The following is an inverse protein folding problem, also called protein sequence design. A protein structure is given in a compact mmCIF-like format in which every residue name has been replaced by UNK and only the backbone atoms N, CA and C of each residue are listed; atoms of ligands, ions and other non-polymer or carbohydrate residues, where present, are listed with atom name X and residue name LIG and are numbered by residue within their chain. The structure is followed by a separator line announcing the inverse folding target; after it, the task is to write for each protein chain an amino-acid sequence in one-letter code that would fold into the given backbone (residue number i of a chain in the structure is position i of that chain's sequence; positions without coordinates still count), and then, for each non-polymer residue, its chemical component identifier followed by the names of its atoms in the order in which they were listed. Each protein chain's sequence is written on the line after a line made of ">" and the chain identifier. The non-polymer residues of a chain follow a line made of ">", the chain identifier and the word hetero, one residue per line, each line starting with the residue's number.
data_IF_906496903537
#
_entry.id   IF_906496903537
#
_cell.length_a   1.000
_cell.length_b   1.000
_cell.length_c   1.000
_cell.angle_alpha   90.00
_cell.angle_beta   90.00
_cell.angle_gamma   90.00
#
_symmetry.space_group_name_H-M   'P 1'
#
loop_
_entity.id
_entity.type
_entity.pdbx_description
1 polymer ?
#
# COMPACT_ATOMS: atom_id res chain seq x y z
N UNK A 1 -22.20 -18.96 24.98
CA UNK A 1 -21.40 -20.30 24.13
C UNK A 1 -19.71 -19.50 24.87
N UNK A 2 -19.12 -20.30 25.38
CA UNK A 2 -17.95 -19.42 25.95
C UNK A 2 -17.05 -20.12 24.64
N UNK A 3 -16.43 -19.08 24.44
CA UNK A 3 -15.38 -19.56 23.38
C UNK A 3 -14.19 -19.73 23.88
N UNK A 4 -12.84 -20.66 23.19
CA UNK A 4 -11.87 -20.63 23.96
C UNK A 4 -11.10 -19.91 23.14
N UNK A 5 -10.30 -18.57 24.23
CA UNK A 5 -8.95 -17.82 23.54
C UNK A 5 -7.90 -18.33 23.16
N UNK A 6 -7.18 -18.09 22.53
CA UNK A 6 -6.06 -18.87 21.63
C UNK A 6 -4.81 -17.92 21.40
N UNK A 7 -3.92 -17.16 21.87
CA UNK A 7 -3.26 -16.04 21.85
C UNK A 7 -1.58 -16.95 21.48
N UNK A 8 -1.19 -16.20 20.23
CA UNK A 8 -0.17 -16.76 19.52
C UNK A 8 0.97 -15.67 19.15
N UNK A 9 1.93 -15.67 18.84
CA UNK A 9 2.90 -14.96 18.47
C UNK A 9 3.58 -15.15 17.34
N UNK A 10 4.84 -14.43 16.29
CA UNK A 10 4.82 -15.04 15.13
C UNK A 10 5.78 -13.73 14.33
N UNK A 11 6.29 -14.10 13.14
CA UNK A 11 7.19 -13.19 13.08
C UNK A 11 7.15 -13.17 11.09
N UNK A 12 6.87 -11.99 10.66
CA UNK A 12 7.11 -11.81 9.35
C UNK A 12 8.80 -11.51 9.25
N UNK A 13 9.04 -12.93 8.49
CA UNK A 13 10.69 -12.81 8.60
C UNK A 13 11.06 -12.28 6.49
N UNK A 14 11.98 -11.54 6.40
CA UNK A 14 12.14 -10.98 5.58
C UNK A 14 13.51 -10.74 4.79
N UNK A 15 14.31 -10.16 3.94
CA UNK A 15 15.78 -9.95 3.95
C UNK A 15 15.06 -8.78 2.74
N UNK A 16 16.39 -8.12 2.71
CA UNK A 16 16.81 -7.02 1.39
C UNK A 16 17.94 -7.36 0.99
N UNK A 17 17.90 -7.82 -0.48
CA UNK A 17 18.74 -7.67 -1.41
C UNK A 17 19.05 -7.27 -2.86
N UNK A 18 19.70 -6.65 -3.19
CA UNK A 18 19.93 -5.62 -4.07
C UNK A 18 18.77 -4.66 -4.30
N UNK A 19 18.30 -4.30 -3.03
CA UNK A 19 17.23 -3.19 -3.41
C UNK A 19 16.02 -4.03 -3.67
N UNK A 20 16.07 -5.29 -3.57
CA UNK A 20 14.36 -5.66 -3.16
C UNK A 20 13.82 -6.29 -1.95
N UNK A 21 12.94 -6.37 -1.58
CA UNK A 21 11.87 -7.13 -0.04
C UNK A 21 11.80 -8.16 -0.14
N UNK A 22 12.33 -9.53 0.28
CA UNK A 22 11.28 -11.20 -0.30
C UNK A 22 11.56 -11.37 1.23
N UNK A 23 10.57 -12.04 1.08
CA UNK A 23 9.69 -12.75 2.41
C UNK A 23 9.36 -13.92 2.90
N UNK A 24 9.31 -14.89 3.57
CA UNK A 24 9.51 -16.21 3.98
C UNK A 24 7.67 -16.48 4.45
N UNK A 25 7.22 -17.44 3.54
CA UNK A 25 6.05 -18.67 3.76
C UNK A 25 6.34 -19.89 4.21
N UNK A 26 5.69 -20.19 4.79
CA UNK A 26 5.94 -21.31 5.33
C UNK A 26 4.63 -22.36 5.16
N UNK A 27 4.52 -23.48 4.57
CA UNK A 27 3.50 -24.21 4.19
C UNK A 27 2.98 -25.31 5.09
N UNK A 28 2.13 -25.33 5.98
CA UNK A 28 1.58 -26.16 7.12
C UNK A 28 1.30 -27.18 6.47
N UNK A 29 1.69 -28.73 6.93
CA UNK A 29 1.09 -30.14 6.74
C UNK A 29 -0.02 -30.51 7.24
N UNK A 30 -0.76 -30.00 8.31
CA UNK A 30 -1.55 -30.54 9.08
C UNK A 30 -2.68 -29.79 9.11
N UNK A 31 -3.02 -28.38 8.55
CA UNK A 31 -3.90 -27.75 8.18
C UNK A 31 -4.39 -27.01 6.71
N UNK A 32 -5.05 -27.81 6.26
CA UNK A 32 -5.09 -27.85 4.92
C UNK A 32 -4.26 -27.11 3.71
N UNK A 33 -3.18 -27.58 4.32
CA UNK A 33 -1.79 -27.31 3.08
C UNK A 33 -1.83 -25.38 2.80
N UNK A 34 -1.95 -24.79 3.72
CA UNK A 34 -2.13 -23.58 3.72
C UNK A 34 -0.46 -23.03 3.95
N UNK A 35 -0.38 -21.78 3.10
CA UNK A 35 0.85 -20.93 3.16
C UNK A 35 0.77 -19.54 4.61
N UNK A 36 1.73 -19.75 5.16
CA UNK A 36 1.63 -18.54 6.38
C UNK A 36 2.46 -18.20 6.73
N UNK A 37 3.24 -17.03 7.90
CA UNK A 37 4.13 -16.84 8.41
C UNK A 37 4.08 -17.44 9.83
N UNK A 38 5.78 -17.51 9.49
CA UNK A 38 6.23 -18.29 11.22
C UNK A 38 5.23 -17.93 12.44
N UNK A 39 4.68 -18.69 13.50
CA UNK A 39 4.02 -18.45 14.48
C UNK A 39 3.53 -19.58 15.45
N UNK A 40 3.53 -19.29 16.45
CA UNK A 40 2.30 -20.49 17.48
C UNK A 40 2.25 -19.86 18.51
N UNK A 41 1.57 -20.95 19.43
CA UNK A 41 1.02 -20.45 21.02
C UNK A 41 2.02 -19.70 21.83
N UNK A 42 1.88 -18.93 22.71
CA UNK A 42 2.37 -18.17 23.57
C UNK A 42 2.61 -19.10 25.03
N UNK A 43 3.40 -19.95 25.39
CA UNK A 43 3.40 -20.79 26.80
C UNK A 43 3.06 -19.57 27.86
N UNK A 44 3.18 -20.50 28.89
CA UNK A 44 3.07 -20.23 30.24
C UNK A 44 4.65 -19.20 30.73
N UNK A 45 4.12 -17.90 31.06
CA UNK A 45 5.50 -17.17 31.49
C UNK A 45 5.66 -16.12 30.60
N UNK A 46 5.53 -16.61 28.95
CA UNK A 46 6.16 -16.13 27.98
C UNK A 46 5.89 -14.78 27.12
N UNK A 47 6.47 -13.66 27.06
CA UNK A 47 6.01 -12.76 26.37
C UNK A 47 6.01 -12.32 24.87
N UNK A 48 5.08 -12.13 24.09
CA UNK A 48 4.75 -11.82 22.73
C UNK A 48 6.33 -11.97 21.52
N UNK A 49 6.69 -10.99 22.34
CA UNK A 49 8.08 -11.21 21.32
C UNK A 49 9.19 -12.32 21.54
N UNK A 50 8.87 -12.55 22.75
CA UNK A 50 9.50 -14.59 23.04
C UNK A 50 9.03 -15.15 22.56
N UNK A 51 8.03 -15.51 22.11
CA UNK A 51 7.26 -16.30 21.90
C UNK A 51 7.63 -16.13 20.12
N UNK A 52 7.42 -15.10 19.46
CA UNK A 52 7.76 -14.26 18.10
C UNK A 52 9.23 -15.08 17.88
N UNK A 53 10.05 -14.77 18.65
CA UNK A 53 11.41 -15.49 18.45
C UNK A 53 11.64 -16.85 18.56
N UNK A 54 10.90 -17.42 19.46
CA UNK A 54 10.80 -18.92 19.36
C UNK A 54 10.54 -19.61 18.58
N UNK A 55 9.52 -19.01 17.92
CA UNK A 55 8.53 -19.62 17.03
C UNK A 55 9.23 -19.27 15.53
N UNK A 56 10.09 -18.42 15.61
CA UNK A 56 10.88 -18.55 13.96
C UNK A 56 12.02 -19.24 14.12
N UNK A 57 12.77 -19.45 15.26
CA UNK A 57 13.67 -20.60 15.76
C UNK A 57 13.59 -21.84 15.01
N UNK A 58 12.60 -22.55 15.82
CA UNK A 58 11.83 -23.43 15.61
C UNK A 58 11.10 -23.93 14.49
N UNK A 59 9.96 -23.31 13.66
CA UNK A 59 9.68 -23.34 12.43
C UNK A 59 10.93 -23.45 11.32
N UNK A 60 11.98 -22.19 11.59
CA UNK A 60 12.56 -21.77 10.33
C UNK A 60 14.02 -22.43 10.50
N UNK A 61 14.65 -22.41 11.81
CA UNK A 61 15.53 -22.76 11.86
C UNK A 61 17.11 -21.30 11.90
N UNK A 62 16.24 -20.20 11.93
CA UNK A 62 16.82 -19.44 11.46
C UNK A 62 17.09 -18.81 12.70
N UNK A 63 18.72 -18.40 13.42
CA UNK A 63 19.07 -17.38 14.94
C UNK A 63 19.96 -16.46 14.76
N UNK A 64 19.98 -16.28 13.47
CA UNK A 64 20.65 -15.17 13.75
C UNK A 64 19.58 -14.19 12.91
N UNK A 65 19.01 -13.21 13.43
CA UNK A 65 17.70 -12.29 13.02
C UNK A 65 17.90 -10.79 13.79
N UNK A 66 17.45 -9.82 13.17
CA UNK A 66 17.48 -8.10 14.22
C UNK A 66 15.74 -8.53 14.11
N UNK A 67 14.73 -9.16 15.42
CA UNK A 67 13.51 -8.19 15.72
C UNK A 67 13.13 -6.96 15.55
N UNK A 68 12.32 -6.39 14.98
CA UNK A 68 11.80 -4.56 14.93
C UNK A 68 10.71 -5.18 15.95
N UNK A 69 11.21 -4.40 17.10
CA UNK A 69 9.76 -4.65 18.56
C UNK A 69 9.20 -3.17 17.95
N UNK A 70 9.06 -1.90 17.23
CA UNK A 70 8.37 -0.90 16.86
C UNK A 70 7.66 -1.72 15.30
N UNK A 71 7.27 -2.49 14.99
CA UNK A 71 6.26 -3.02 14.33
C UNK A 71 5.45 -3.47 15.24
N UNK A 72 4.19 -4.28 15.60
CA UNK A 72 3.49 -5.07 16.62
C UNK A 72 1.82 -5.07 15.99
N UNK A 73 1.39 -6.05 15.22
CA UNK A 73 0.27 -5.85 14.42
C UNK A 73 -0.59 -7.16 14.98
N UNK A 74 -1.89 -6.81 15.59
CA UNK A 74 -2.61 -8.27 15.86
C UNK A 74 -3.19 -8.69 14.52
N UNK A 75 -3.51 -9.64 14.85
CA UNK A 75 -4.66 -9.85 13.51
C UNK A 75 -5.74 -11.06 14.69
N UNK A 76 -7.41 -11.27 13.98
CA UNK A 76 -7.76 -12.03 14.95
C UNK A 76 -8.89 -12.21 14.10
N UNK A 77 -9.18 -13.83 14.47
CA UNK A 77 -10.32 -14.82 13.55
C UNK A 77 -10.33 -15.67 14.95
N UNK A 78 -11.56 -16.17 14.38
CA UNK A 78 -12.28 -17.44 15.21
C UNK A 78 -12.95 -18.38 14.01
N UNK A 79 -12.38 -19.81 14.42
CA UNK A 79 -12.67 -20.74 13.88
C UNK A 79 -13.43 -22.11 14.81
N UNK A 80 -14.15 -22.95 14.16
CA UNK A 80 -14.08 -24.26 15.16
C UNK A 80 -13.79 -25.41 15.25
N UNK A 81 -13.51 -26.19 16.07
CA UNK A 81 -12.68 -27.19 16.23
C UNK A 81 -13.57 -28.08 17.22
N UNK A 82 -13.79 -28.99 16.81
CA UNK A 82 -14.21 -30.13 17.31
C UNK A 82 -15.62 -29.53 18.17
N UNK A 83 -16.74 -29.04 17.45
CA UNK A 83 -17.83 -28.30 18.10
C UNK A 83 -17.66 -27.17 18.98
N UNK A 84 -15.93 -26.50 18.96
CA UNK A 84 -15.81 -25.91 20.20
C UNK A 84 -15.59 -24.35 19.06
N UNK A 85 -15.96 -22.89 19.92
CA UNK A 85 -15.50 -21.94 18.90
C UNK A 85 -14.13 -21.60 19.53
N UNK A 86 -13.13 -21.50 18.78
CA UNK A 86 -11.59 -20.89 19.64
C UNK A 86 -11.68 -19.75 18.74
N UNK A 87 -11.22 -18.49 18.99
CA UNK A 87 -11.35 -16.78 19.31
C UNK A 87 -9.52 -16.92 18.88
N UNK A 88 -8.60 -16.70 17.91
CA UNK A 88 -7.73 -17.02 17.80
C UNK A 88 -7.09 -15.13 17.88
N UNK A 89 -6.15 -15.06 18.22
CA UNK A 89 -5.64 -13.62 18.36
C UNK A 89 -3.82 -13.88 17.94
N UNK A 90 -3.15 -13.30 16.69
CA UNK A 90 -1.77 -13.48 16.41
C UNK A 90 -1.53 -12.24 16.51
N UNK A 91 -0.12 -12.31 17.07
CA UNK A 91 0.55 -10.85 17.28
C UNK A 91 2.20 -11.29 16.00
N UNK A 92 1.67 -10.38 15.21
CA UNK A 92 3.38 -10.47 14.66
C UNK A 92 4.32 -9.39 14.70
N UNK A 93 5.22 -9.93 14.36
CA UNK A 93 6.64 -8.82 14.64
C UNK A 93 7.17 -8.96 13.25
N UNK A 94 8.13 -8.03 12.65
CA UNK A 94 9.09 -8.25 11.75
C UNK A 94 10.31 -8.66 12.09
N UNK A 95 10.93 -9.42 11.40
CA UNK A 95 12.05 -10.20 12.02
C UNK A 95 12.76 -9.84 10.14
N UNK A 96 14.30 -9.25 10.27
CA UNK A 96 15.22 -8.80 9.41
C UNK A 96 16.17 -9.95 9.70
N UNK A 97 16.42 -10.76 8.29
CA UNK A 97 17.67 -11.69 8.30
C UNK A 97 18.51 -11.60 6.95
N UNK A 98 20.36 -11.45 7.39
CA UNK A 98 21.24 -11.45 7.01
C UNK A 98 21.27 -12.22 5.64
N UNK A 99 20.80 -13.99 5.78
CA UNK A 99 20.70 -14.53 4.89
C UNK A 99 19.89 -15.80 5.27
N UNK A 100 19.30 -16.29 3.72
CA UNK A 100 18.32 -17.21 3.19
C UNK A 100 18.55 -18.04 3.70
N UNK A 101 18.85 -18.71 4.86
CA UNK A 101 18.74 -20.48 5.41
C UNK A 101 17.73 -21.01 5.82
N UNK A 102 17.04 -21.87 5.83
CA UNK A 102 15.68 -22.42 6.11
C UNK A 102 15.73 -23.71 6.11
N UNK A 103 15.54 -24.18 7.71
CA UNK A 103 15.49 -25.75 8.02
C UNK A 103 14.03 -25.63 8.29
N UNK A 104 13.56 -26.34 7.91
CA UNK A 104 12.04 -26.58 8.29
C UNK A 104 11.27 -27.50 9.35
N UNK A 105 10.91 -27.15 10.61
CA UNK A 105 10.20 -27.84 11.31
C UNK A 105 9.24 -29.21 10.68
N UNK A 106 9.32 -29.64 11.30
CA UNK A 106 8.11 -31.50 10.94
C UNK A 106 6.89 -30.68 10.84
N UNK A 107 6.74 -29.66 11.36
CA UNK A 107 5.12 -28.70 11.14
C UNK A 107 5.14 -28.46 9.21
N UNK A 108 5.95 -28.14 8.68
CA UNK A 108 5.81 -28.01 7.53
C UNK A 108 6.93 -28.67 6.91
N UNK A 109 5.73 -28.50 5.50
CA UNK A 109 6.61 -29.30 3.93
C UNK A 109 7.25 -28.49 3.63
N UNK A 110 7.30 -27.32 2.85
CA UNK A 110 7.64 -26.53 2.29
C UNK A 110 8.06 -25.09 2.69
N UNK A 111 9.05 -24.20 2.66
CA UNK A 111 9.29 -22.72 2.42
C UNK A 111 9.22 -22.49 1.23
N UNK A 112 9.04 -21.25 1.12
CA UNK A 112 8.99 -20.28 -0.18
C UNK A 112 9.63 -18.51 0.88
N UNK A 113 10.44 -18.24 -0.70
CA UNK A 113 10.91 -16.98 -0.38
C UNK A 113 10.85 -16.01 -1.39
N UNK A 114 9.82 -14.95 -1.06
CA UNK A 114 9.01 -14.01 -2.67
C UNK A 114 8.99 -12.84 -1.81
N UNK A 115 9.15 -12.44 -3.47
CA UNK A 115 8.97 -10.53 -3.65
C UNK A 115 7.47 -10.43 -2.78
N UNK A 116 7.27 -9.37 -3.13
CA UNK A 116 5.80 -8.61 -2.13
C UNK A 116 4.39 -9.44 -2.81
N UNK A 117 4.36 -9.69 -4.33
CA UNK A 117 3.45 -10.11 -5.45
C UNK A 117 3.33 -11.69 -5.51
N UNK A 118 4.68 -12.44 -5.31
CA UNK A 118 4.83 -13.93 -5.00
C UNK A 118 3.87 -14.16 -3.64
N UNK A 119 3.85 -13.33 -2.86
CA UNK A 119 3.53 -13.53 -1.79
C UNK A 119 2.35 -13.46 -0.98
N UNK A 120 1.90 -12.25 -1.77
CA UNK A 120 0.27 -11.96 -1.84
C UNK A 120 -0.70 -13.13 -3.02
N UNK A 121 -0.16 -13.62 -3.32
CA UNK A 121 -0.67 -14.28 -4.46
C UNK A 121 -0.61 -16.02 -3.55
N UNK A 122 -0.02 -16.27 -3.03
CA UNK A 122 0.34 -17.37 -1.61
C UNK A 122 -0.73 -17.70 -0.47
N UNK A 123 -0.80 -16.26 0.10
CA UNK A 123 -1.58 -16.80 0.78
C UNK A 123 -2.88 -16.48 0.48
N UNK A 124 -3.98 -16.68 1.47
CA UNK A 124 -5.24 -16.95 1.16
C UNK A 124 -6.18 -15.82 2.25
N UNK A 125 -5.90 -15.90 3.48
CA UNK A 125 -6.49 -15.10 4.19
C UNK A 125 -6.36 -14.04 4.70
N UNK A 126 -7.09 -13.48 4.51
CA UNK A 126 -7.43 -11.83 4.64
C UNK A 126 -6.89 -11.25 5.66
N UNK A 127 -6.90 -12.10 6.63
CA UNK A 127 -5.62 -11.15 7.40
C UNK A 127 -4.37 -11.10 7.90
N UNK A 128 -4.13 -12.29 7.12
CA UNK A 128 -2.85 -12.15 7.21
C UNK A 128 -2.31 -11.48 5.96
N UNK A 129 -3.02 -11.67 5.09
CA UNK A 129 -2.76 -10.25 3.80
C UNK A 129 -2.77 -8.70 4.37
N UNK A 130 -3.85 -8.47 5.07
CA UNK A 130 -4.03 -7.57 5.54
C UNK A 130 -2.34 -6.74 6.34
N UNK A 131 -2.04 -7.77 7.50
CA UNK A 131 -1.17 -7.51 8.21
C UNK A 131 0.30 -7.57 7.41
N UNK A 132 0.50 -8.70 6.30
CA UNK A 132 1.63 -8.17 5.27
C UNK A 132 1.89 -6.96 4.78
N UNK A 133 0.82 -6.33 4.27
CA UNK A 133 0.84 -5.51 4.05
C UNK A 133 1.27 -4.07 4.72
N UNK A 134 0.18 -3.98 5.82
CA UNK A 134 1.40 -2.97 6.93
C UNK A 134 2.41 -3.40 6.96
N UNK A 135 3.23 -4.63 7.28
CA UNK A 135 4.72 -5.24 7.68
C UNK A 135 5.15 -4.22 6.21
N UNK A 136 4.74 -4.57 4.75
CA UNK A 136 5.25 -3.74 3.86
C UNK A 136 5.54 -2.26 4.08
N UNK A 137 4.42 -1.94 3.99
CA UNK A 137 4.52 -0.24 4.14
C UNK A 137 5.49 0.34 5.30
N UNK A 138 5.44 -0.47 6.48
CA UNK A 138 6.08 0.02 7.45
C UNK A 138 7.50 -0.34 7.05
N UNK A 139 7.95 -1.82 6.66
CA UNK A 139 9.97 -1.69 6.13
C UNK A 139 10.12 -0.54 4.99
N UNK A 140 9.11 -0.35 4.09
CA UNK A 140 8.96 1.10 3.01
C UNK A 140 9.37 2.39 3.71
N UNK A 141 8.31 2.66 4.81
CA UNK A 141 8.58 3.80 5.57
C UNK A 141 10.00 4.21 6.20
N UNK A 142 10.17 2.89 6.64
CA UNK A 142 11.80 3.20 7.79
C UNK A 142 12.86 3.03 6.15
N UNK A 143 12.66 2.96 5.34
CA UNK A 143 13.96 2.82 4.61
C UNK A 143 13.63 4.30 3.90
N UNK A 144 12.72 4.58 3.17
CA UNK A 144 12.83 5.83 2.60
C UNK A 144 13.11 7.02 3.09
N UNK A 145 13.80 8.22 2.23
CA UNK A 145 13.99 9.44 3.18
C UNK A 145 12.82 10.50 2.77
N UNK A 146 11.59 9.73 1.97
CA UNK A 146 10.66 10.51 1.62
C UNK A 146 9.61 9.73 1.41
N UNK A 147 8.27 10.25 1.50
CA UNK A 147 6.92 9.52 0.93
C UNK A 147 5.81 10.17 0.13
N UNK A 148 5.82 9.35 -1.28
CA UNK A 148 4.58 9.66 -1.94
C UNK A 148 3.17 9.26 -1.12
N UNK A 149 2.51 9.94 -0.69
CA UNK A 149 1.19 9.63 0.72
C UNK A 149 -0.14 9.39 -0.29
N UNK A 150 -0.79 8.74 -0.25
CA UNK A 150 -2.21 9.29 -1.22
C UNK A 150 -2.98 7.96 -0.51
N UNK A 151 -4.72 8.99 -0.08
CA UNK A 151 -5.62 7.78 -0.49
C UNK A 151 -5.74 7.01 -1.74
N UNK A 152 -6.46 5.53 -1.87
CA UNK A 152 -6.25 4.77 -2.75
C UNK A 152 -6.82 5.63 -4.07
N UNK A 153 -6.44 5.45 -5.26
CA UNK A 153 -7.20 6.23 -6.47
C UNK A 153 -7.14 7.36 -6.76
N UNK A 154 -5.88 7.99 -6.21
CA UNK A 154 -6.00 9.38 -6.29
C UNK A 154 -4.71 10.05 -7.55
N UNK A 155 -4.12 8.77 -8.32
CA UNK A 155 -3.64 8.81 -9.24
C UNK A 155 -2.31 8.77 -9.29
N UNK A 156 -1.27 8.29 -8.00
CA UNK A 156 -0.31 8.08 -7.74
C UNK A 156 0.29 7.30 -8.20
N UNK A 157 -0.15 6.12 -9.57
CA UNK A 157 0.83 5.27 -10.08
C UNK A 157 1.33 6.21 -11.50
N UNK A 158 0.38 6.99 -11.68
CA UNK A 158 0.40 8.16 -12.64
C UNK A 158 2.21 8.91 -12.18
N UNK A 159 1.78 9.41 -11.49
CA UNK A 159 2.96 10.74 -11.17
C UNK A 159 3.96 9.67 -10.76
N UNK A 160 4.09 8.61 -10.50
CA UNK A 160 5.38 7.73 -9.77
C UNK A 160 5.99 7.36 -10.96
N UNK A 161 5.62 7.01 -12.20
CA UNK A 161 5.51 6.48 -13.70
C UNK A 161 6.34 8.02 -13.99
N UNK A 162 5.92 9.08 -13.95
CA UNK A 162 6.15 10.32 -14.31
C UNK A 162 8.25 10.15 -13.75
N UNK A 163 7.76 10.48 -12.62
CA UNK A 163 9.22 10.26 -11.18
C UNK A 163 10.16 9.51 -11.96
N UNK A 164 10.00 8.48 -12.20
CA UNK A 164 10.58 6.95 -12.54
C UNK A 164 11.09 7.54 -13.63
N UNK A 165 10.73 7.49 -14.50
CA UNK A 165 11.07 8.20 -16.38
C UNK A 165 12.49 8.77 -15.82
N UNK A 166 11.97 9.68 -14.72
CA UNK A 166 12.79 11.09 -15.21
C UNK A 166 14.25 10.84 -14.10
N UNK A 167 13.64 9.73 -13.17
CA UNK A 167 15.10 9.64 -12.54
C UNK A 167 15.69 8.25 -13.12
N UNK A 168 14.96 7.34 -14.23
CA UNK A 168 15.43 6.51 -15.04
C UNK A 168 16.98 7.25 -15.72
N UNK A 169 16.63 8.31 -16.60
CA UNK A 169 17.23 9.06 -17.38
C UNK A 169 18.25 9.73 -16.47
N UNK A 170 17.70 10.23 -15.65
CA UNK A 170 18.66 11.13 -14.82
C UNK A 170 19.83 10.54 -14.09
N UNK A 171 19.73 9.53 -13.88
CA UNK A 171 20.60 8.39 -12.74
C UNK A 171 21.25 7.38 -13.69
N UNK A 172 21.05 7.44 -14.82
CA UNK A 172 21.80 6.07 -15.68
C UNK A 172 21.03 4.86 -15.14
N UNK A 173 19.36 4.68 -14.70
CA UNK A 173 19.12 3.27 -14.00
C UNK A 173 18.87 2.33 -15.04
N UNK A 174 18.69 1.02 -14.71
CA UNK A 174 18.17 0.11 -16.08
C UNK A 174 16.72 -0.06 -16.05
N UNK A 175 16.88 -0.33 -17.66
CA UNK A 175 15.10 0.13 -17.86
C UNK A 175 13.93 -0.41 -17.27
N UNK A 176 14.03 -1.62 -16.25
CA UNK A 176 13.00 -2.14 -15.75
C UNK A 176 12.93 -0.98 -14.10
N UNK A 177 13.91 -0.28 -14.24
CA UNK A 177 13.56 0.47 -12.96
C UNK A 177 12.18 1.73 -13.05
N UNK A 178 11.75 1.86 -14.51
CA UNK A 178 10.36 2.17 -14.32
C UNK A 178 9.20 1.57 -14.02
N UNK A 179 9.20 0.17 -14.67
CA UNK A 179 8.29 -0.81 -14.76
C UNK A 179 8.14 -1.19 -13.07
N UNK A 180 9.28 -1.33 -12.12
CA UNK A 180 9.03 -1.72 -10.95
C UNK A 180 9.31 -0.62 -10.10
N UNK A 181 7.90 -0.43 -9.76
CA UNK A 181 7.59 1.31 -8.31
C UNK A 181 8.16 1.16 -7.03
N UNK A 182 8.63 -0.47 -6.53
CA UNK A 182 9.22 -0.85 -5.67
C UNK A 182 10.56 -0.01 -5.09
N UNK A 183 11.50 -0.35 -6.29
CA UNK A 183 12.47 0.15 -6.56
C UNK A 183 13.16 1.52 -6.56
N UNK A 184 12.08 2.65 -6.08
CA UNK A 184 12.11 3.89 -6.04
C UNK A 184 12.49 3.74 -4.43
N UNK A 185 12.18 2.73 -3.59
CA UNK A 185 12.03 2.47 -1.76
C UNK A 185 13.70 2.67 -1.70
N UNK A 186 14.48 1.84 -2.38
CA UNK A 186 15.22 2.13 -1.87
C UNK A 186 16.74 2.90 -2.16
N UNK A 187 17.49 3.75 -1.32
CA UNK A 187 18.99 4.54 -1.25
C UNK A 187 19.24 3.84 -2.70
N UNK A 188 19.60 5.32 -4.23
CA UNK A 188 20.26 4.36 -4.65
C UNK A 188 21.27 6.14 -4.61
N UNK A 189 22.71 5.56 -4.70
CA UNK A 189 23.61 6.85 -4.98
C UNK A 189 23.26 8.24 -5.70
N UNK A 190 22.94 8.99 -4.94
CA UNK A 190 22.59 10.43 -5.13
C UNK A 190 20.88 10.53 -6.02
N UNK A 191 19.99 9.72 -5.62
CA UNK A 191 18.56 9.61 -5.71
C UNK A 191 17.77 9.12 -4.24
N UNK A 192 17.10 10.55 -4.09
CA UNK A 192 16.29 10.46 -3.03
C UNK A 192 15.24 9.41 -3.13
N UNK A 193 15.61 8.11 -2.00
CA UNK A 193 14.62 7.05 -1.90
C UNK A 193 13.10 7.68 -1.46
N UNK A 194 12.12 7.09 -2.54
CA UNK A 194 10.56 7.15 -2.21
C UNK A 194 9.79 5.94 -2.40
N UNK A 195 9.32 5.95 -0.40
CA UNK A 195 8.38 4.90 -0.70
C UNK A 195 7.12 5.16 -1.30
N UNK A 196 6.04 4.57 -2.01
CA UNK A 196 4.79 4.92 -2.19
C UNK A 196 3.60 4.23 -1.17
N UNK A 197 2.87 5.15 -0.42
CA UNK A 197 2.26 4.56 0.67
C UNK A 197 0.67 4.86 0.40
N UNK A 198 -0.49 4.06 1.15
CA UNK A 198 -1.55 4.76 1.63
C UNK A 198 -1.66 5.50 3.17
N UNK A 199 -0.62 5.37 3.99
CA UNK A 199 -0.28 5.25 5.69
C UNK A 199 -1.28 5.06 6.03
N UNK A 200 -1.80 3.52 6.99
CA UNK A 200 -2.80 3.27 7.54
C UNK A 200 -3.86 2.73 7.00
N UNK A 201 -3.44 2.50 5.69
CA UNK A 201 -5.33 1.66 4.83
C UNK A 201 -6.31 2.44 5.19
N UNK A 202 -6.43 3.79 5.08
CA UNK A 202 -7.53 4.22 5.13
C UNK A 202 -8.84 3.63 4.95
N UNK A 203 -9.06 3.05 3.93
CA UNK A 203 -10.32 2.74 2.85
C UNK A 203 -10.54 1.19 3.51
N UNK A 204 -10.07 0.71 4.40
CA UNK A 204 -10.37 -0.35 5.33
C UNK A 204 -11.07 -0.21 6.87
N UNK A 205 -10.32 1.58 6.99
CA UNK A 205 -11.40 2.54 8.17
C UNK A 205 -12.06 2.57 8.26
N UNK A 206 -12.67 2.63 9.49
CA UNK A 206 -13.92 4.08 9.33
C UNK A 206 -13.27 4.94 10.48
N UNK A 207 -13.92 6.17 10.22
CA UNK A 207 -13.97 7.67 10.63
C UNK A 207 -12.93 7.60 11.71
N UNK A 208 -13.69 6.53 12.57
CA UNK A 208 -12.64 6.64 14.13
C UNK A 208 -11.91 6.13 14.22
N UNK A 209 -11.04 5.55 13.56
CA UNK A 209 -10.20 4.09 13.89
C UNK A 209 -8.64 4.90 12.61
N UNK A 210 -9.05 5.70 11.42
CA UNK A 210 -8.13 6.67 11.21
C UNK A 210 -7.03 6.93 11.93
N UNK A 211 -5.63 7.19 12.09
CA UNK A 211 -4.63 7.48 12.72
C UNK A 211 -4.63 8.46 12.39
N UNK A 212 -4.88 9.89 13.51
CA UNK A 212 -4.72 11.06 13.98
C UNK A 212 -3.27 11.77 13.86
N UNK A 213 -2.29 11.38 14.55
CA UNK A 213 -0.58 11.41 14.35
C UNK A 213 -0.05 11.06 13.66
N UNK A 214 0.64 12.47 12.98
CA UNK A 214 1.31 12.18 11.77
C UNK A 214 3.16 12.77 12.05
N UNK A 215 3.25 12.71 13.29
CA UNK A 215 4.78 13.60 13.49
C UNK A 215 5.73 12.47 13.47
N UNK A 216 5.87 10.96 13.23
CA UNK A 216 6.76 10.24 13.17
C UNK A 216 6.80 10.29 12.00
N UNK A 217 6.13 10.67 10.95
CA UNK A 217 6.37 10.24 9.65
C UNK A 217 7.25 11.66 8.89
N UNK A 218 6.74 12.82 9.46
CA UNK A 218 7.17 14.24 9.42
C UNK A 218 8.81 14.69 9.47
N UNK A 219 9.25 13.63 10.03
CA UNK A 219 10.79 13.39 9.88
C UNK A 219 11.07 13.01 8.61
N UNK A 220 10.28 12.82 7.61
CA UNK A 220 10.66 12.39 6.28
C UNK A 220 10.10 13.84 5.71
N UNK A 221 10.54 13.75 4.00
CA UNK A 221 9.67 14.58 3.19
C UNK A 221 8.32 14.09 2.60
N UNK A 222 6.78 14.41 2.74
CA UNK A 222 5.73 13.81 2.52
C UNK A 222 5.47 14.72 1.15
N UNK A 223 5.03 14.06 0.43
CA UNK A 223 4.60 14.51 -0.78
C UNK A 223 2.92 13.86 -0.60
N UNK A 224 2.15 14.94 -0.44
CA UNK A 224 0.48 14.31 -0.58
C UNK A 224 -0.21 15.00 -1.52
N UNK A 225 -0.52 13.35 -2.40
CA UNK A 225 -1.32 13.33 -3.38
C UNK A 225 -3.22 13.58 -3.19
N UNK A 226 -3.23 14.03 -3.19
CA UNK A 226 -5.16 14.36 -3.05
C UNK A 226 -5.31 14.60 -4.48
N UNK A 227 -7.29 14.20 -4.43
CA UNK A 227 -8.10 14.18 -5.69
C UNK A 227 -9.41 14.57 -5.50
N UNK A 228 -9.87 15.11 -6.27
CA UNK A 228 -11.36 15.71 -5.61
C UNK A 228 -12.07 14.09 -5.50
N UNK A 229 -12.76 13.99 -4.04
CA UNK A 229 -13.14 12.54 -3.36
C UNK A 229 -14.24 12.20 -3.97
N UNK A 230 -14.91 13.18 -4.81
CA UNK A 230 -16.01 12.40 -5.98
C UNK A 230 -15.28 11.56 -7.02
N UNK A 231 -14.77 11.59 -7.63
CA UNK A 231 -13.42 11.20 -8.55
C UNK A 231 -12.76 10.46 -7.86
N UNK A 232 -12.44 10.08 -6.47
CA UNK A 232 -11.76 9.21 -5.83
C UNK A 232 -12.82 8.14 -5.48
N UNK A 233 -14.21 8.11 -4.69
CA UNK A 233 -14.76 7.43 -4.66
C UNK A 233 -15.69 6.15 -5.89
N UNK A 234 -15.72 6.96 -7.21
CA UNK A 234 -16.03 6.33 -7.96
C UNK A 234 -15.20 5.51 -8.56
N UNK A 235 -13.79 5.94 -8.65
CA UNK A 235 -12.66 5.31 -9.16
C UNK A 235 -12.50 3.91 -7.99
N UNK A 236 -12.69 4.32 -6.64
CA UNK A 236 -12.56 3.13 -6.06
C UNK A 236 -13.74 2.00 -6.24
N UNK A 237 -15.09 2.76 -6.26
CA UNK A 237 -16.06 1.66 -6.54
C UNK A 237 -15.40 0.96 -7.69
N UNK A 238 -15.36 1.08 -8.73
CA UNK A 238 -14.81 0.06 -9.70
C UNK A 238 -13.74 -0.41 -9.81
N UNK A 239 -12.58 -0.04 -8.44
CA UNK A 239 -11.03 -1.24 -8.44
C UNK A 239 -11.95 -2.16 -7.48
N UNK A 240 -13.17 -1.86 -6.63
CA UNK A 240 -13.58 -3.16 -5.82
C UNK A 240 -14.45 -3.76 -6.57
N UNK A 241 -15.48 -3.34 -6.99
CA UNK A 241 -16.56 -3.72 -8.34
C UNK A 241 -16.41 -4.73 -9.10
N UNK A 242 -15.26 -4.02 -10.04
CA UNK A 242 -15.13 -4.61 -11.55
C UNK A 242 -13.67 -5.17 -11.37
N UNK A 243 -12.94 -4.29 -10.66
CA UNK A 243 -11.21 -5.01 -11.22
C UNK A 243 -11.22 -6.34 -9.69
N UNK A 244 -11.25 -5.88 -8.56
CA UNK A 244 -11.44 -6.77 -7.47
C UNK A 244 -12.59 -8.11 -7.18
N UNK A 245 -13.73 -7.56 -7.63
CA UNK A 245 -14.98 -8.19 -7.33
C UNK A 245 -15.00 -8.29 -6.05
N UNK A 246 -14.35 -7.23 -5.18
CA UNK A 246 -14.82 -7.27 -3.41
C UNK A 246 -15.88 -6.82 -3.30
N UNK A 247 -16.77 -6.36 -3.84
CA UNK A 247 -17.49 -5.15 -3.89
C UNK A 247 -18.37 -5.75 -4.94
N UNK A 248 -20.24 -6.31 -4.43
CA UNK A 248 -21.63 -6.75 -5.26
C UNK A 248 -22.17 -5.27 -4.69
N UNK A 249 -22.75 -4.04 -4.09
CA UNK A 249 -23.55 -3.43 -3.77
C UNK A 249 -23.37 -2.65 -5.65
N UNK A 250 -24.44 -1.30 -5.43
CA UNK A 250 -24.92 -0.66 -6.15
C UNK A 250 -23.48 0.89 -5.96
N UNK A 251 -23.00 1.47 -7.06
CA UNK A 251 -22.27 3.16 -6.30
C UNK A 251 -23.02 3.39 -5.42
N UNK A 252 -24.19 4.21 -5.63
CA UNK A 252 -24.99 4.33 -4.70
C UNK A 252 -24.90 4.37 -2.78
N UNK A 253 -25.18 3.07 -3.27
CA UNK A 253 -24.33 2.05 -2.01
C UNK A 253 -23.66 1.73 -1.13
N UNK A 254 -22.66 2.75 -2.33
CA UNK A 254 -20.96 2.24 -1.73
C UNK A 254 -20.34 4.18 -1.26
N UNK A 255 -21.18 4.86 -1.77
CA UNK A 255 -21.33 6.29 -1.23
C UNK A 255 -21.64 6.49 -0.04
N UNK A 256 -22.35 5.83 0.59
CA UNK A 256 -22.54 5.27 2.19
C UNK A 256 -21.90 4.43 2.86
N UNK A 257 -21.00 3.89 2.46
CA UNK A 257 -20.29 2.58 3.43
C UNK A 257 -19.54 3.61 4.40
N UNK A 258 -19.21 2.65 5.62
CA UNK A 258 -19.31 3.01 6.43
C UNK A 258 -17.32 3.12 6.94
N UNK A 259 -16.82 1.86 6.06
CA UNK A 259 -15.53 1.90 5.92
C UNK A 259 -14.98 2.18 4.48
N UNK A 260 -13.90 3.02 4.14
CA UNK A 260 -13.68 3.36 3.03
C UNK A 260 -14.22 4.42 2.28
N UNK A 261 -15.59 4.67 2.59
CA UNK A 261 -16.27 5.27 1.85
C UNK A 261 -16.21 6.92 2.20
N UNK A 262 -17.04 7.77 1.48
CA UNK A 262 -16.57 8.90 1.33
C UNK A 262 -16.66 9.94 2.67
N UNK A 263 -17.02 9.82 3.50
CA UNK A 263 -16.59 10.38 4.91
C UNK A 263 -15.03 10.18 5.16
N UNK A 264 -15.01 8.67 5.21
CA UNK A 264 -13.37 7.97 5.30
C UNK A 264 -12.11 9.06 4.64
N UNK A 265 -12.39 9.43 3.25
CA UNK A 265 -11.75 10.15 2.59
C UNK A 265 -11.50 11.29 2.56
N UNK A 266 -12.73 12.30 3.36
CA UNK A 266 -12.89 13.70 3.61
C UNK A 266 -12.22 13.27 5.16
N UNK A 267 -12.35 12.52 5.85
CA UNK A 267 -11.54 13.06 7.35
C UNK A 267 -9.80 12.23 7.02
N UNK A 268 -9.62 11.44 6.11
CA UNK A 268 -8.38 11.33 5.80
C UNK A 268 -7.44 12.29 5.11
N UNK A 269 -8.30 12.92 4.38
CA UNK A 269 -7.73 14.17 4.19
C UNK A 269 -7.40 15.46 4.98
N UNK A 270 -8.86 15.96 5.68
CA UNK A 270 -8.45 16.71 6.78
C UNK A 270 -7.41 16.55 7.90
N UNK A 271 -7.63 15.40 8.11
CA UNK A 271 -6.57 14.76 8.90
C UNK A 271 -4.66 15.36 8.36
N UNK A 272 -4.07 14.66 7.25
CA UNK A 272 -3.26 15.18 6.47
C UNK A 272 -3.17 16.50 6.18
N UNK A 273 -4.13 17.69 5.97
CA UNK A 273 -3.93 19.26 5.80
C UNK A 273 -3.81 19.87 6.64
N UNK A 274 -3.64 19.30 8.54
CA UNK A 274 -3.03 20.03 9.41
C UNK A 274 -1.97 20.12 9.38
N UNK A 275 -1.24 19.24 8.63
CA UNK A 275 0.32 19.36 8.63
C UNK A 275 1.11 20.28 7.06
N UNK A 276 -0.38 21.00 6.34
CA UNK A 276 -0.06 21.95 5.05
C UNK A 276 1.49 23.26 5.43
N UNK A 277 1.52 23.10 6.66
CA UNK A 277 2.38 24.46 6.80
C UNK A 277 4.13 23.75 7.53
N UNK A 278 3.93 22.55 7.78
CA UNK A 278 5.22 21.39 7.75
C UNK A 278 6.41 21.76 6.54
N UNK A 279 7.13 22.27 7.00
CA UNK A 279 8.61 22.32 5.59
C UNK A 279 9.07 20.89 5.00
N UNK A 280 8.43 20.23 5.41
CA UNK A 280 8.72 18.65 4.78
C UNK A 280 7.19 18.18 4.13
N UNK A 281 6.32 19.03 4.43
CA UNK A 281 5.17 18.72 3.60
C UNK A 281 4.63 19.48 2.07
N UNK A 282 4.60 18.78 1.27
CA UNK A 282 4.04 19.04 -0.45
C UNK A 282 2.62 18.71 -0.75
N UNK A 283 1.66 19.92 -0.79
CA UNK A 283 0.38 18.97 -1.21
C UNK A 283 0.50 19.48 -2.65
N UNK A 284 -0.02 18.39 -3.08
CA UNK A 284 -0.13 18.24 -4.54
C UNK A 284 -2.00 17.85 -5.44
N UNK A 285 -2.85 18.28 -5.88
CA UNK A 285 -3.99 17.93 -6.21
C UNK A 285 -3.48 17.08 -7.76
N UNK A 286 -4.19 16.25 -7.71
CA UNK A 286 -4.35 15.35 -9.23
C UNK A 286 -4.94 16.83 -10.13
N UNK A 287 -5.69 17.50 -10.13
CA UNK A 287 -6.03 18.43 -10.68
C UNK A 287 -5.34 19.02 -11.12
N UNK A 288 -4.37 19.91 -10.41
CA UNK A 288 -3.52 20.54 -10.77
C UNK A 288 -2.15 19.83 -11.56
N UNK A 289 -1.95 18.85 -10.91
CA UNK A 289 -0.97 18.05 -11.92
C UNK A 289 -1.31 17.72 -13.64
N UNK A 290 -2.61 17.54 -13.49
CA UNK A 290 -2.73 17.26 -14.71
C UNK A 290 -3.44 18.75 -15.63
N UNK A 291 -3.60 19.64 -14.85
CA UNK A 291 -3.91 20.64 -15.91
C UNK A 291 -1.94 21.80 -16.09
N UNK A 292 -1.21 21.51 -15.44
CA UNK A 292 0.23 22.06 -14.78
C UNK A 292 1.07 21.05 -14.71
N UNK A 293 1.34 20.24 -15.61
CA UNK A 293 1.77 18.96 -15.10
C UNK A 293 3.56 19.55 -14.97
N UNK A 294 4.23 20.56 -15.70
CA UNK A 294 5.78 20.51 -15.79
C UNK A 294 5.63 21.08 -14.38
N UNK A 295 4.92 22.27 -14.38
CA UNK A 295 5.20 23.20 -13.11
C UNK A 295 5.25 22.27 -11.36
N UNK A 296 3.99 21.34 -11.68
CA UNK A 296 4.25 20.51 -10.43
C UNK A 296 5.46 19.41 -10.46
N UNK A 297 5.68 19.06 -11.27
CA UNK A 297 6.70 17.87 -11.26
C UNK A 297 8.21 18.58 -10.99
N UNK A 298 8.48 19.94 -11.52
CA UNK A 298 9.62 20.72 -11.23
C UNK A 298 9.50 21.20 -9.65
N UNK A 299 8.05 21.09 -9.57
CA UNK A 299 8.06 21.68 -7.64
C UNK A 299 8.02 20.56 -6.78
N UNK A 300 7.91 19.76 -7.41
CA UNK A 300 8.55 18.47 -6.60
C UNK A 300 9.88 17.88 -6.33
N UNK A 301 10.53 18.06 -7.73
CA UNK A 301 11.61 18.26 -7.96
C UNK A 301 12.30 18.67 -7.37
N UNK A 302 12.20 20.34 -6.74
CA UNK A 302 12.93 21.22 -5.78
C UNK A 302 12.80 20.80 -4.51
N UNK A 303 11.46 20.60 -4.28
CA UNK A 303 11.00 20.17 -2.95
C UNK A 303 12.08 18.63 -2.45
N UNK A 304 12.16 17.88 -3.51
CA UNK A 304 13.11 16.30 -3.20
C UNK A 304 14.54 16.74 -3.22
N UNK A 305 15.02 17.75 -3.63
CA UNK A 305 16.14 18.91 -3.65
C UNK A 305 17.07 17.94 -4.61
N UNK A 306 16.42 17.51 -6.20
CA UNK A 306 16.69 16.79 -7.07
C UNK A 306 16.95 18.19 -8.22
N UNK A 307 18.66 18.58 -8.66
CA UNK A 307 18.73 19.71 -9.50
C UNK A 307 19.01 18.90 -11.17
N UNK A 308 18.99 20.52 -11.36
CA UNK A 308 19.89 19.80 -13.14
C UNK A 308 19.12 19.14 -13.41
N UNK A 309 17.87 18.65 -13.99
CA UNK A 309 17.28 18.05 -14.82
C UNK A 309 16.73 19.08 -16.06
N UNK A 310 16.82 18.49 -17.14
CA UNK A 310 16.29 19.23 -18.06
C UNK A 310 14.93 19.16 -18.56
N UNK A 311 15.05 20.22 -19.26
CA UNK A 311 12.87 20.44 -19.23
C UNK A 311 12.22 19.67 -20.29
N UNK A 312 13.13 19.13 -21.33
CA UNK A 312 12.99 18.30 -22.32
C UNK A 312 12.83 17.10 -21.66
N UNK A 313 13.79 16.55 -20.99
CA UNK A 313 13.53 15.35 -19.97
C UNK A 313 12.16 15.30 -19.30
N UNK A 314 11.40 16.14 -18.55
CA UNK A 314 10.42 16.23 -17.81
C UNK A 314 9.39 16.37 -18.92
N UNK A 315 9.12 17.18 -19.83
CA UNK A 315 8.84 17.53 -21.04
C UNK A 315 8.23 15.42 -21.63
N UNK A 316 9.65 14.94 -21.92
CA UNK A 316 9.32 13.74 -22.47
C UNK A 316 8.58 12.30 -21.77
N UNK A 317 8.89 12.95 -20.47
CA UNK A 317 8.73 12.15 -19.14
C UNK A 317 7.00 12.08 -19.41
N UNK A 318 6.85 13.42 -18.51
CA UNK A 318 4.95 13.49 -18.98
C UNK A 318 4.51 13.13 -20.25
N UNK A 319 5.24 13.11 -21.60
CA UNK A 319 4.49 13.08 -22.64
C UNK A 319 4.24 11.31 -22.66
N UNK A 320 5.72 10.74 -22.53
CA UNK A 320 5.68 9.08 -22.06
C UNK A 320 4.81 8.24 -21.31
N UNK A 321 4.41 9.54 -19.99
CA UNK A 321 3.59 9.02 -19.07
C UNK A 321 2.20 9.22 -19.52
N UNK A 322 1.55 9.84 -20.60
CA UNK A 322 0.33 9.53 -20.85
C UNK A 322 -0.60 8.35 -20.46
N UNK A 323 -2.16 9.36 -20.64
CA UNK A 323 -2.90 8.22 -20.16
C UNK A 323 -3.12 7.04 -21.24
N UNK A 324 -2.60 7.10 -22.63
CA UNK A 324 -2.99 6.28 -23.58
C UNK A 324 -2.03 5.86 -23.65
N UNK A 325 -0.41 5.92 -23.15
CA UNK A 325 0.40 5.33 -22.95
C UNK A 325 0.71 4.21 -21.96
N UNK A 326 -0.50 4.51 -20.35
CA UNK A 326 -0.31 4.32 -19.36
C UNK A 326 -1.03 3.05 -20.18
N UNK A 327 -1.72 2.95 -20.24
CA UNK A 327 -3.00 2.45 -21.02
C UNK A 327 -2.74 1.00 -21.50
N UNK A 328 -2.02 1.57 -22.59
CA UNK A 328 -1.33 0.29 -23.02
C UNK A 328 -0.36 -0.28 -22.59
N UNK A 329 0.63 0.12 -22.10
CA UNK A 329 1.18 -0.85 -20.88
C UNK A 329 0.66 -1.51 -20.26
N UNK A 330 -0.62 -1.22 -19.25
CA UNK A 330 -1.33 -1.77 -18.37
C UNK A 330 -1.74 -3.13 -20.03
N UNK A 331 -2.65 -2.89 -20.65
CA UNK A 331 -3.29 -3.57 -21.64
C UNK A 331 -2.26 -4.84 -22.05
N UNK A 332 -1.11 -4.26 -22.34
CA UNK A 332 0.21 -5.14 -22.69
C UNK A 332 0.90 -5.85 -21.89
N UNK A 333 0.66 -5.69 -20.85
CA UNK A 333 0.99 -6.27 -19.29
C UNK A 333 2.35 -5.97 -19.35
N UNK A 334 3.27 -4.74 -19.85
CA UNK A 334 4.40 -4.18 -19.63
C UNK A 334 4.73 -3.81 -18.60
N UNK A 335 4.01 -3.67 -17.23
CA UNK A 335 4.53 -3.38 -15.85
C UNK A 335 4.78 -5.06 -15.65
N UNK A 336 6.08 -4.94 -15.09
CA UNK A 336 6.49 -5.89 -14.09
C UNK A 336 6.20 -6.31 -12.28
N UNK A 337 4.75 -5.47 -12.31
CA UNK A 337 4.39 -5.60 -11.04
C UNK A 337 2.94 -6.08 -11.65
N UNK A 338 2.52 -7.41 -11.59
CA UNK A 338 1.11 -7.92 -11.49
C UNK A 338 0.22 -7.33 -11.00
N UNK A 339 -0.08 -6.47 -10.01
CA UNK A 339 -1.18 -5.60 -9.41
C UNK A 339 -1.61 -4.57 -10.59
N UNK A 340 -0.36 -4.12 -11.08
CA UNK A 340 -0.69 -3.35 -12.31
C UNK A 340 -1.74 -4.02 -13.66
N UNK A 341 -1.52 -4.99 -13.77
CA UNK A 341 -2.43 -5.76 -14.76
C UNK A 341 -4.15 -5.51 -15.07
N UNK A 342 -4.96 -5.71 -15.86
CA UNK A 342 -5.86 -5.29 -15.89
C UNK A 342 -6.90 -6.52 -14.86
N UNK A 343 -8.21 -6.04 -14.84
CA UNK A 343 -8.63 -7.18 -13.60
C UNK A 343 -9.24 -8.23 -14.83
N UNK A 344 -10.39 -7.74 -15.83
CA UNK A 344 -10.74 -8.42 -17.07
C UNK A 344 -10.08 -7.08 -18.32
N UNK A 345 -9.83 -7.74 -19.01
CA UNK A 345 -8.64 -7.15 -20.24
C UNK A 345 -9.91 -6.67 -21.15
N UNK A 346 -11.15 -7.10 -20.84
CA UNK A 346 -12.72 -7.09 -22.23
C UNK A 346 -13.80 -6.02 -21.50
N UNK A 347 -13.00 -5.56 -20.00
CA UNK A 347 -13.79 -4.59 -19.44
C UNK A 347 -13.07 -3.64 -19.19
N UNK A 348 -13.27 -2.52 -19.79
CA UNK A 348 -12.61 -1.28 -19.67
C UNK A 348 -12.62 -0.46 -17.89
N UNK A 349 -13.85 -0.95 -17.29
CA UNK A 349 -13.65 -0.72 -15.89
C UNK A 349 -13.15 -1.20 -15.16
N UNK A 350 -12.76 -2.20 -15.61
CA UNK A 350 -11.45 -3.39 -14.81
C UNK A 350 -10.21 -2.44 -14.47
N UNK A 351 -9.99 -2.01 -15.63
CA UNK A 351 -8.49 -1.04 -15.39
C UNK A 351 -8.18 -0.28 -14.82
N UNK A 352 -6.89 -0.21 -14.31
CA UNK A 352 -6.33 0.41 -13.29
C UNK A 352 -6.28 2.23 -14.13
N UNK A 353 -5.95 2.17 -14.94
CA UNK A 353 -6.23 3.30 -15.80
C UNK A 353 -7.09 3.45 -16.81
N UNK A 354 -8.28 3.61 -16.13
CA UNK A 354 -9.87 3.58 -16.73
C UNK A 354 -9.94 4.75 -17.83
N UNK A 355 -9.61 5.74 -16.92
CA UNK A 355 -10.71 7.01 -17.74
C UNK A 355 -9.11 8.25 -18.14
N UNK A 356 -8.74 8.76 -17.19
CA UNK A 356 -7.30 9.57 -16.82
C UNK A 356 -8.20 10.86 -16.72
N UNK A 357 -9.55 11.13 -16.84
CA UNK A 357 -10.08 12.17 -17.06
C UNK A 357 -10.31 12.77 -15.50
N UNK A 358 -10.09 14.13 -15.29
CA UNK A 358 -10.92 14.99 -14.04
C UNK A 358 -12.04 15.19 -14.19
N UNK A 359 -12.85 15.10 -13.52
CA UNK A 359 -14.46 15.62 -13.38
C UNK A 359 -15.40 14.25 -14.11
N UNK A 360 -14.68 13.05 -13.30
CA UNK A 360 -15.53 11.71 -14.62
C UNK A 360 -16.54 11.18 -13.73
N UNK A 361 -16.60 12.05 -12.10
CA UNK A 361 -17.85 11.39 -11.27
C UNK A 361 -19.30 12.11 -11.53
N UNK A 362 -18.82 12.90 -12.82
CA UNK A 362 -19.94 13.56 -13.49
C UNK A 362 -21.35 12.17 -14.36
N UNK A 363 -20.48 11.72 -14.75
CA UNK A 363 -20.84 10.56 -15.85
C UNK A 363 -21.48 9.65 -15.12
N UNK A 364 -21.92 8.89 -13.69
CA UNK A 364 -21.71 7.84 -13.31
C UNK A 364 -22.76 8.60 -11.76
N UNK A 365 -23.07 9.73 -11.57
CA UNK A 365 -23.35 10.45 -10.47
C UNK A 365 -24.80 11.35 -10.54
N UNK A 366 -25.80 11.07 -9.99
CA UNK A 366 -26.98 11.95 -10.84
C UNK A 366 -26.59 13.19 -9.87
N UNK A 367 -27.20 14.04 -10.12
CA UNK A 367 -27.28 15.11 -9.62
C UNK A 367 -27.98 15.44 -8.18
N UNK A 368 -28.54 14.45 -7.59
CA UNK A 368 -29.11 14.24 -6.37
C UNK A 368 -27.03 13.78 -5.68
N UNK A 369 -27.29 13.06 -6.08
CA UNK A 369 -26.17 12.58 -5.27
C UNK A 369 -24.62 13.67 -5.40
N UNK A 370 -24.39 13.92 -6.53
CA UNK A 370 -23.24 14.92 -6.71
C UNK A 370 -23.97 16.48 -5.28
N UNK A 371 -24.94 17.07 -5.19
CA UNK A 371 -25.54 17.51 -4.41
C UNK A 371 -25.17 17.34 -2.93
N UNK A 372 -25.22 15.95 -2.48
CA UNK A 372 -24.97 15.21 -1.37
C UNK A 372 -23.99 15.20 -0.83
N UNK A 373 -23.19 14.85 -1.97
CA UNK A 373 -21.62 14.81 -1.66
C UNK A 373 -20.76 16.06 -1.41
N UNK A 374 -21.34 17.30 -2.61
CA UNK A 374 -20.89 18.68 -2.14
C UNK A 374 -21.20 19.27 -0.79
N UNK A 375 -21.88 18.86 -0.16
CA UNK A 375 -22.54 19.32 1.08
C UNK A 375 -21.68 18.50 2.38
N UNK A 376 -21.00 17.52 1.96
CA UNK A 376 -20.08 16.91 2.56
C UNK A 376 -18.76 17.27 2.07
N UNK A 377 -18.53 17.62 1.38
CA UNK A 377 -17.13 18.58 0.98
C UNK A 377 -17.23 19.93 1.39
N UNK A 378 -17.94 20.11 2.10
CA UNK A 378 -18.10 21.53 2.82
C UNK A 378 -17.33 21.67 4.18
N UNK A 379 -16.93 19.85 4.55
CA UNK A 379 -16.47 19.78 5.74
C UNK A 379 -14.62 19.53 5.50
N UNK A 380 -14.63 19.81 4.14
CA UNK A 380 -12.79 19.97 3.56
C UNK A 380 -12.31 20.74 4.09
N UNK A 381 -10.96 20.67 4.56
CA UNK A 381 -9.66 21.95 5.34
C UNK A 381 -10.08 22.72 3.81
N UNK A 382 -10.04 24.09 3.77
CA UNK A 382 -10.26 24.85 3.24
C UNK A 382 -8.36 25.09 1.93
N UNK A 383 -7.40 24.15 2.36
CA UNK A 383 -6.04 24.07 2.18
C UNK A 383 -6.33 22.86 0.51
N UNK A 384 -7.94 22.58 0.88
CA UNK A 384 -8.07 21.54 -0.18
C UNK A 384 -8.36 22.36 -1.68
N UNK A 385 -8.92 23.38 -1.33
CA UNK A 385 -9.26 24.43 -2.37
C UNK A 385 -8.57 25.55 -2.84
N UNK A 386 -7.32 25.99 -2.23
CA UNK A 386 -6.00 26.52 -2.53
C UNK A 386 -5.35 25.90 -3.67
#
# INVERSE_FOLDING_TARGET
>A
MNSIQINSAGGIVYCIKNGVIQYLLLKHIKTGAHWGFPKGRIEEGEKKKETAKREIIEETGIRNFVLDENFVEDIFYSFEKDGIVQDKTVTYFLAEVQQKTTLLSDEHSEFFWGEYDDILDKLINITDIEVFKKANDWIKICIANSLLVSFPKCGRTWLAMILAKIFQKKFDLPLDYITSLEKTTFPIKNLPSMALIHEDYPQFKKVGELSKCKNNLLRKKIIFLIRDPRDVIVSWYFHQSQRRHRYKGSLSDFLLESRGGFDTIINYYNIWLKYIDDPNFFLIRYEDLFSEPEKWINGILDFLNIKDIDSKLIQDAIKDSSFNEMHRMEKDNLFSVPRLAPGDCKNPESYKIRRGVVGGHKEYLSKKEINQLNLKMEKLNCAFYS
#
